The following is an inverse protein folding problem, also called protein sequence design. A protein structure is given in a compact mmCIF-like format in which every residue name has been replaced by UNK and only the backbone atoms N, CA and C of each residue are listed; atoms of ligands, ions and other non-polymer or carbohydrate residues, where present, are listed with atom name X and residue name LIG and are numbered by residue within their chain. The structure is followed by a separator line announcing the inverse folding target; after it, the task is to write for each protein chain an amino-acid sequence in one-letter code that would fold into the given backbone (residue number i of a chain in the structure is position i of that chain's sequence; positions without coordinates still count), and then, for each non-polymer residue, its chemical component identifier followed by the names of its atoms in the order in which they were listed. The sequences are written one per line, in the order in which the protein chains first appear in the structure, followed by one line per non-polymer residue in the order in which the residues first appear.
data_IF_068032122072
#
_entry.id   IF_068032122072
#
_cell.length_a   1.000
_cell.length_b   1.000
_cell.length_c   1.000
_cell.angle_alpha   90.00
_cell.angle_beta   90.00
_cell.angle_gamma   90.00
#
_symmetry.space_group_name_H-M   'P 1'
#
loop_
_entity.id
_entity.type
_entity.pdbx_description
1 polymer ?
#
# COMPACT_ATOMS: atom_id res chain seq x y z
N UNK A 1 5.78 8.88 -3.03
CA UNK A 1 4.72 8.01 -4.42
C UNK A 1 3.09 8.10 -4.21
N UNK A 2 2.65 7.65 -2.75
CA UNK A 2 1.31 8.00 -2.64
C UNK A 2 0.66 8.60 -3.00
N UNK A 3 1.33 10.12 -3.08
CA UNK A 3 0.14 11.19 -3.87
C UNK A 3 0.02 11.68 -4.88
N UNK A 4 1.09 10.09 -5.76
CA UNK A 4 1.11 10.33 -7.15
C UNK A 4 -0.13 9.58 -7.76
N UNK A 5 -0.49 8.09 -7.20
CA UNK A 5 -1.37 7.47 -7.15
C UNK A 5 -2.53 8.31 -7.06
N UNK A 6 -2.71 9.06 -6.02
CA UNK A 6 -3.94 10.03 -6.05
C UNK A 6 -4.63 10.20 -7.11
N UNK A 7 -3.40 11.51 -7.29
CA UNK A 7 -3.70 12.40 -8.84
C UNK A 7 -4.15 11.73 -9.86
N UNK A 8 -3.00 10.43 -10.34
CA UNK A 8 -3.40 9.68 -11.19
C UNK A 8 -4.57 8.97 -11.31
N UNK A 9 -5.44 8.36 -9.88
CA UNK A 9 -6.73 8.04 -9.95
C UNK A 9 -7.75 8.88 -10.42
N UNK A 10 -7.39 10.25 -9.84
CA UNK A 10 -8.20 11.20 -9.36
C UNK A 10 -8.43 11.75 -11.00
N UNK A 11 -7.60 11.76 -11.47
CA UNK A 11 -7.36 12.51 -12.98
C UNK A 11 -8.33 11.42 -14.44
N UNK A 12 -7.57 10.31 -14.11
CA UNK A 12 -8.28 8.93 -15.00
C UNK A 12 -10.24 8.80 -14.76
N UNK A 13 -10.26 9.34 -13.28
CA UNK A 13 -11.88 9.59 -12.78
C UNK A 13 -12.86 10.51 -13.70
N UNK A 14 -11.92 11.56 -13.23
CA UNK A 14 -12.87 13.16 -14.11
C UNK A 14 -12.57 12.89 -15.65
N UNK A 15 -11.45 11.82 -16.59
CA UNK A 15 -11.71 11.76 -18.01
C UNK A 15 -12.93 10.94 -18.27
N UNK A 16 -12.74 9.94 -17.50
CA UNK A 16 -14.11 8.71 -17.80
C UNK A 16 -15.45 9.72 -17.29
N UNK A 17 -15.96 10.21 -16.39
CA UNK A 17 -16.62 11.73 -16.25
C UNK A 17 -17.15 12.03 -17.12
N UNK A 18 -16.27 13.08 -17.86
CA UNK A 18 -16.10 13.74 -18.60
C UNK A 18 -16.54 13.30 -20.26
N UNK A 19 -15.91 12.26 -20.97
CA UNK A 19 -16.68 11.48 -21.80
C UNK A 19 -17.48 10.56 -21.39
N UNK A 20 -18.32 10.16 -20.60
CA UNK A 20 -19.64 9.88 -20.24
C UNK A 20 -20.82 10.66 -20.31
N UNK A 21 -20.42 12.38 -20.20
CA UNK A 21 -21.14 13.49 -20.11
C UNK A 21 -21.54 13.72 -21.71
N UNK A 22 -19.60 13.42 -22.29
CA UNK A 22 -20.28 13.85 -23.39
C UNK A 22 -21.04 13.10 -24.51
N UNK A 23 -20.79 11.44 -23.91
CA UNK A 23 -21.25 10.56 -24.42
C UNK A 23 -23.09 10.92 -23.94
N UNK A 24 -23.26 11.11 -23.58
CA UNK A 24 -24.79 11.22 -23.14
C UNK A 24 -25.72 12.65 -23.78
N UNK A 25 -24.37 13.55 -23.52
CA UNK A 25 -24.89 15.13 -24.31
C UNK A 25 -25.67 14.86 -25.74
N UNK A 26 -25.65 14.06 -26.40
CA UNK A 26 -25.87 13.83 -28.00
C UNK A 26 -27.50 13.44 -27.76
N UNK A 27 -27.63 12.33 -26.50
CA UNK A 27 -29.21 12.23 -26.66
C UNK A 27 -29.91 12.80 -25.55
N UNK A 28 -29.59 14.13 -25.30
CA UNK A 28 -30.06 14.80 -23.99
C UNK A 28 -30.68 13.94 -22.36
N UNK A 29 -29.67 13.18 -22.10
CA UNK A 29 -30.50 12.24 -20.82
C UNK A 29 -29.01 11.80 -20.17
N UNK A 30 -29.65 12.25 -18.67
CA UNK A 30 -28.97 12.43 -17.62
C UNK A 30 -29.55 12.18 -16.45
N UNK A 31 -30.76 10.83 -16.81
CA UNK A 31 -31.00 10.16 -15.27
C UNK A 31 -29.73 8.72 -15.48
N UNK A 32 -30.00 8.61 -14.35
CA UNK A 32 -29.07 7.21 -13.50
C UNK A 32 -28.70 6.49 -14.26
N UNK A 33 -29.80 5.97 -14.94
CA UNK A 33 -29.20 4.55 -15.92
C UNK A 33 -28.33 5.52 -17.27
N UNK A 34 -28.37 6.70 -17.72
CA UNK A 34 -27.84 6.87 -18.84
C UNK A 34 -26.04 7.35 -18.07
N UNK A 35 -26.03 7.70 -16.78
CA UNK A 35 -25.05 8.14 -16.02
C UNK A 35 -24.26 6.55 -15.13
N UNK A 36 -25.09 5.65 -15.05
CA UNK A 36 -24.65 4.43 -14.55
C UNK A 36 -23.38 3.88 -15.50
N UNK A 37 -23.32 4.46 -17.10
CA UNK A 37 -21.79 3.69 -17.63
C UNK A 37 -20.68 4.09 -17.24
N UNK A 38 -20.42 5.92 -16.47
CA UNK A 38 -19.66 6.06 -15.52
C UNK A 38 -19.22 4.81 -14.26
N UNK A 39 -19.94 4.65 -14.00
CA UNK A 39 -19.97 3.28 -12.70
C UNK A 39 -18.82 2.19 -13.62
N UNK A 40 -19.95 2.00 -14.52
CA UNK A 40 -19.13 0.83 -15.71
C UNK A 40 -18.31 1.01 -16.06
N UNK A 41 -17.40 1.83 -16.45
CA UNK A 41 -15.37 2.26 -17.16
C UNK A 41 -14.81 2.51 -15.46
N UNK A 42 -15.31 2.82 -14.86
CA UNK A 42 -14.91 2.98 -13.43
C UNK A 42 -14.80 1.48 -13.01
N UNK A 43 -15.49 0.45 -12.91
CA UNK A 43 -15.26 -0.96 -12.90
C UNK A 43 -14.35 -1.48 -13.70
N UNK A 44 -14.36 -0.92 -14.67
CA UNK A 44 -13.28 -2.02 -15.44
C UNK A 44 -11.97 -1.28 -15.62
N UNK A 45 -12.00 -0.51 -14.87
CA UNK A 45 -10.43 0.55 -14.91
C UNK A 45 -9.40 0.23 -13.53
N UNK A 46 -8.46 0.49 -13.31
CA UNK A 46 -7.60 0.24 -12.48
C UNK A 46 -7.94 0.77 -11.10
N UNK A 47 -8.75 1.94 -11.41
CA UNK A 47 -9.04 3.02 -10.72
C UNK A 47 -10.20 2.63 -9.11
N UNK A 48 -10.80 1.61 -9.19
CA UNK A 48 -11.35 1.07 -8.41
C UNK A 48 -10.73 0.21 -7.29
N UNK A 49 -9.55 -0.56 -8.18
CA UNK A 49 -8.60 -1.78 -7.39
C UNK A 49 -7.55 -1.18 -7.02
N UNK A 50 -7.28 -0.19 -7.28
CA UNK A 50 -5.70 0.82 -6.64
C UNK A 50 -6.71 1.38 -5.57
N UNK A 51 -7.84 1.31 -5.25
CA UNK A 51 -8.19 2.74 -4.46
C UNK A 51 -9.19 1.27 -3.16
N UNK A 52 -9.51 0.23 -3.25
CA UNK A 52 -9.28 -1.12 -2.27
C UNK A 52 -7.96 -1.39 -2.03
N UNK A 53 -7.12 -1.69 -2.59
CA UNK A 53 -5.63 -2.26 -2.18
C UNK A 53 -5.05 -1.10 -1.80
N UNK A 54 -5.28 0.03 -1.89
CA UNK A 54 -5.21 1.34 -0.78
C UNK A 54 -5.47 1.26 0.29
N UNK A 55 -7.28 0.92 0.19
CA UNK A 55 -7.68 0.69 2.01
C UNK A 55 -7.12 -0.61 2.59
N UNK A 56 -6.89 -1.27 2.16
CA UNK A 56 -6.59 -2.38 2.67
C UNK A 56 -5.11 -2.71 3.14
N UNK A 57 -4.33 -2.05 2.64
CA UNK A 57 -2.97 -1.56 3.23
C UNK A 57 -3.27 -0.60 4.34
N UNK A 58 -3.42 0.69 4.17
CA UNK A 58 -3.77 1.54 5.64
C UNK A 58 -4.76 0.60 6.57
N UNK A 59 -5.48 0.10 6.46
CA UNK A 59 -6.30 -0.91 7.60
C UNK A 59 -5.15 -1.68 8.33
N UNK A 60 -3.71 -2.68 7.36
CA UNK A 60 -2.79 -3.36 7.84
C UNK A 60 -2.04 -2.47 9.10
N UNK A 61 -1.76 -1.29 7.87
CA UNK A 61 -1.16 -0.22 8.91
C UNK A 61 -1.50 0.28 10.42
N UNK A 62 -2.77 0.14 10.20
CA UNK A 62 -3.30 0.49 11.28
C UNK A 62 -3.71 -0.46 12.84
N UNK A 63 -3.60 -1.17 12.16
CA UNK A 63 -3.65 -2.85 13.08
C UNK A 63 -2.08 -3.08 13.41
N UNK A 64 -1.57 -2.81 12.47
CA UNK A 64 -0.13 -3.02 13.04
C UNK A 64 0.63 -1.71 13.15
N UNK A 65 0.58 -0.81 14.11
CA UNK A 65 1.28 0.78 14.40
C UNK A 65 2.69 -0.16 14.54
N UNK A 66 3.57 -0.92 14.89
CA UNK A 66 4.39 -1.04 14.95
C UNK A 66 6.02 -1.00 13.49
N UNK A 67 5.05 -1.25 12.52
CA UNK A 67 5.17 -1.27 11.17
C UNK A 67 5.95 0.42 11.55
N UNK A 68 5.05 1.30 11.56
CA UNK A 68 5.24 3.05 11.12
C UNK A 68 6.26 3.21 12.43
N UNK A 69 5.67 2.98 13.83
CA UNK A 69 6.91 3.28 14.39
C UNK A 69 8.22 2.89 14.89
N UNK A 70 8.04 1.25 14.93
CA UNK A 70 9.39 0.35 15.62
C UNK A 70 10.01 0.23 14.68
N UNK A 71 9.46 -0.84 13.45
CA UNK A 71 10.23 -1.00 12.21
C UNK A 71 11.49 -0.31 11.68
N UNK A 72 11.36 1.09 11.35
CA UNK A 72 12.13 1.79 10.35
C UNK A 72 13.71 1.92 11.73
N UNK A 73 13.02 1.80 13.13
CA UNK A 73 14.56 2.44 14.33
C UNK A 73 15.39 0.73 13.95
N UNK A 74 14.17 -0.25 13.90
CA UNK A 74 15.44 -1.36 13.95
C UNK A 74 15.75 -2.10 12.55
N UNK A 75 15.15 -1.46 12.12
CA UNK A 75 15.91 -1.62 10.43
C UNK A 75 17.25 -0.60 9.93
N UNK A 76 17.01 0.15 10.97
CA UNK A 76 18.51 1.76 10.87
C UNK A 76 19.26 0.83 11.80
N UNK A 77 19.01 0.63 13.22
CA UNK A 77 20.36 0.58 13.99
C UNK A 77 20.40 -1.48 13.62
N UNK A 78 19.90 -2.28 12.75
CA UNK A 78 20.59 -3.26 12.03
C UNK A 78 21.22 -2.63 10.98
N UNK A 79 20.86 -2.28 10.39
CA UNK A 79 21.72 -1.74 9.23
C UNK A 79 23.00 -1.00 9.67
N UNK A 80 22.66 -0.08 10.85
CA UNK A 80 23.80 0.72 11.25
C UNK A 80 25.15 -0.22 11.88
N UNK A 81 24.70 -1.34 12.54
CA UNK A 81 25.25 -2.77 12.98
C UNK A 81 26.06 -3.30 12.04
N UNK A 82 25.30 -3.97 10.83
CA UNK A 82 26.00 -4.53 9.34
C UNK A 82 26.85 -3.58 9.25
N UNK A 83 26.91 -2.02 8.84
CA UNK A 83 27.80 -2.00 7.86
C UNK A 83 29.09 -1.11 8.82
N UNK A 84 29.03 -1.01 9.88
CA UNK A 84 29.99 -0.67 11.03
C UNK A 84 31.20 -1.69 10.99
N UNK A 85 32.40 -1.02 10.57
CA UNK A 85 33.88 -2.04 10.13
C UNK A 85 34.17 -1.83 11.36
N UNK A 86 34.31 -3.65 11.54
CA UNK A 86 35.07 -3.80 13.16
C UNK A 86 35.59 -5.16 12.77
N UNK A 87 36.42 -5.33 13.66
CA UNK A 87 37.38 -6.42 13.33
C UNK A 87 36.45 -8.18 13.93
N UNK A 88 34.85 -7.85 14.00
CA UNK A 88 34.06 -8.68 14.71
C UNK A 88 33.73 -9.48 13.65
N UNK A 89 33.99 -10.57 13.54
CA UNK A 89 33.51 -11.61 12.60
C UNK A 89 31.95 -11.73 12.22
N UNK A 90 31.50 -11.58 11.03
CA UNK A 90 30.70 -11.04 10.17
C UNK A 90 29.41 -11.66 10.51
N UNK A 91 29.50 -13.45 11.13
CA UNK A 91 28.57 -14.44 10.93
C UNK A 91 28.10 -13.97 13.19
N UNK A 92 28.67 -13.30 13.65
CA UNK A 92 28.54 -12.62 15.14
C UNK A 92 27.60 -11.64 14.63
N UNK A 93 27.97 -10.42 14.24
CA UNK A 93 27.17 -9.45 13.86
C UNK A 93 25.53 -9.29 13.44
N UNK A 94 25.80 -10.69 12.43
CA UNK A 94 24.31 -11.15 11.91
C UNK A 94 23.79 -11.88 13.05
N UNK A 95 24.20 -12.50 13.51
CA UNK A 95 23.43 -13.56 14.89
C UNK A 95 23.03 -12.02 15.73
N UNK A 96 24.05 -11.47 16.11
CA UNK A 96 23.14 -10.22 17.00
C UNK A 96 22.03 -9.36 16.47
N UNK A 97 22.04 -9.30 15.33
CA UNK A 97 21.03 -8.46 14.54
C UNK A 97 19.71 -9.20 14.65
N UNK A 98 20.36 -10.55 14.35
CA UNK A 98 19.19 -11.80 14.11
C UNK A 98 18.29 -11.42 15.87
N UNK A 99 19.02 -11.54 16.73
CA UNK A 99 18.65 -11.35 18.45
C UNK A 99 18.06 -10.21 18.45
N UNK A 100 18.11 -9.05 17.65
CA UNK A 100 17.87 -7.65 18.25
C UNK A 100 16.36 -8.16 17.40
N UNK A 101 16.59 -8.04 16.50
CA UNK A 101 14.67 -8.12 15.49
C UNK A 101 13.94 -8.94 16.07
N UNK A 102 14.32 -10.01 16.85
CA UNK A 102 13.35 -10.96 16.75
C UNK A 102 13.14 -10.44 18.24
N UNK A 103 13.97 -9.88 19.31
CA UNK A 103 13.58 -8.99 21.07
C UNK A 103 12.75 -7.93 20.82
N UNK A 104 12.85 -7.00 19.70
CA UNK A 104 11.85 -6.11 19.31
C UNK A 104 10.75 -6.36 18.31
N UNK A 105 10.45 -7.42 17.12
CA UNK A 105 9.45 -7.68 16.38
C UNK A 105 8.79 -8.84 16.89
N UNK A 106 9.08 -9.24 17.59
CA UNK A 106 8.54 -10.72 17.52
C UNK A 106 8.13 -11.50 16.12
N UNK A 107 8.44 -12.72 16.62
CA UNK A 107 8.10 -13.72 14.94
C UNK A 107 6.57 -13.64 14.78
N UNK A 108 6.06 -14.06 15.71
CA UNK A 108 4.12 -14.17 15.72
C UNK A 108 3.81 -12.71 14.64
N UNK A 109 4.16 -11.88 15.21
CA UNK A 109 3.88 -10.60 14.46
C UNK A 109 4.34 -10.17 12.94
N UNK A 110 5.04 -10.30 13.39
CA UNK A 110 6.16 -10.68 11.92
C UNK A 110 4.80 -11.55 10.62
N UNK A 111 4.81 -12.79 10.98
CA UNK A 111 3.80 -14.29 10.67
C UNK A 111 2.51 -13.42 10.33
N UNK A 112 1.90 -12.61 11.41
CA UNK A 112 0.70 -11.76 11.32
C UNK A 112 0.77 -11.01 10.09
N UNK A 113 1.69 -9.50 10.06
CA UNK A 113 1.92 -8.78 8.88
C UNK A 113 2.03 -9.35 8.04
N UNK A 114 2.94 -10.35 7.36
CA UNK A 114 2.97 -11.36 5.92
C UNK A 114 1.29 -11.64 5.86
N UNK A 115 1.23 -12.39 6.70
CA UNK A 115 -0.26 -13.44 6.35
C UNK A 115 -1.18 -12.19 6.26
N UNK A 116 -1.20 -10.99 6.29
CA UNK A 116 -2.31 -9.62 6.66
C UNK A 116 -1.77 -9.40 4.91
N UNK A 117 -0.65 -9.03 4.23
CA UNK A 117 -0.14 -8.99 3.20
C UNK A 117 -0.16 -9.98 2.03
N UNK A 118 -0.66 -11.33 2.38
CA UNK A 118 -0.54 -12.11 0.85
C UNK A 118 -2.02 -11.70 1.13
N UNK A 119 -2.90 -12.02 2.37
CA UNK A 119 -4.10 -11.85 2.12
C UNK A 119 -4.91 -10.47 1.35
N UNK A 120 -4.41 -9.28 1.75
CA UNK A 120 -4.51 -8.23 0.87
C UNK A 120 -4.17 -8.02 -0.60
N UNK A 121 -3.52 -8.69 -1.26
CA UNK A 121 -3.57 -8.96 -2.61
C UNK A 121 -2.57 -7.18 -2.75
N UNK A 122 -1.54 -6.81 -2.40
CA UNK A 122 -0.83 -5.79 -3.29
C UNK A 122 -0.02 -6.43 -4.62
#
# INVERSE_FOLDING_TARGET
SLCHEGVNMAMASGIMAAETILERRKGRRYDAKALGLYEQRLSRSFVLDNMASSRDFVDILRTNKELINDYPYAVRDALAKFFLVSDVPKRIVKRDISRMLRGRIGLTKMAGVLAGLLRGGI
#
